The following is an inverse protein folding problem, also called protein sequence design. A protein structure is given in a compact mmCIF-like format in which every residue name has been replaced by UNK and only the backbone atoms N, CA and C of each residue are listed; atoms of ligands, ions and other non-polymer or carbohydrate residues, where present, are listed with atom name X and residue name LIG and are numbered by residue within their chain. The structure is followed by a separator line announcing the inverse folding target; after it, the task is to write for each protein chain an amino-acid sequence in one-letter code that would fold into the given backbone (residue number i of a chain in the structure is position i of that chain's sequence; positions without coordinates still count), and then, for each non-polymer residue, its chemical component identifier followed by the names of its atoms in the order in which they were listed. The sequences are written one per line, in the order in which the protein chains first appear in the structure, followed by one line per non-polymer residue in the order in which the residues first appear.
data_IF_337427114115
#
_entry.id   IF_337427114115
#
_cell.length_a   1.000
_cell.length_b   1.000
_cell.length_c   1.000
_cell.angle_alpha   90.00
_cell.angle_beta   90.00
_cell.angle_gamma   90.00
#
_symmetry.space_group_name_H-M   'P 1'
#
loop_
_entity.id
_entity.type
_entity.pdbx_description
1 polymer ?
#
# COMPACT_ATOMS: atom_id res chain seq x y z
N UNK A 1 79.89 -37.75 28.98
CA UNK A 1 79.31 -37.77 30.39
C UNK A 1 77.43 -37.92 30.33
N UNK A 2 77.03 -38.96 30.10
CA UNK A 2 75.78 -39.49 31.31
C UNK A 2 75.12 -38.36 31.81
N UNK A 3 73.96 -38.34 31.95
CA UNK A 3 72.96 -38.47 32.74
C UNK A 3 71.37 -38.77 31.75
N UNK A 4 70.91 -39.90 32.16
CA UNK A 4 70.14 -41.12 32.23
C UNK A 4 68.58 -39.78 32.75
N UNK A 5 67.57 -39.98 32.13
CA UNK A 5 66.16 -39.72 32.91
C UNK A 5 65.41 -40.32 32.18
N UNK A 6 65.01 -41.19 32.84
CA UNK A 6 63.84 -42.22 32.52
C UNK A 6 62.45 -41.19 32.77
N UNK A 7 61.73 -41.22 31.59
CA UNK A 7 60.20 -40.37 31.71
C UNK A 7 59.07 -41.84 31.95
N UNK A 8 58.44 -41.42 33.11
CA UNK A 8 57.40 -42.22 33.61
C UNK A 8 55.90 -41.86 32.53
N UNK A 9 55.52 -42.80 32.12
CA UNK A 9 54.49 -42.83 30.97
C UNK A 9 53.24 -43.11 31.64
N UNK A 10 52.61 -41.76 32.36
CA UNK A 10 51.45 -41.59 32.80
C UNK A 10 50.14 -41.99 31.51
N UNK A 11 49.90 -43.36 31.55
CA UNK A 11 48.44 -43.45 31.08
C UNK A 11 47.38 -42.98 31.65
N UNK A 12 46.77 -41.90 30.71
CA UNK A 12 45.95 -40.56 31.11
C UNK A 12 44.24 -41.68 30.86
N UNK A 13 43.05 -42.51 30.98
CA UNK A 13 42.30 -42.57 31.18
C UNK A 13 41.26 -42.26 30.66
N UNK A 14 41.13 -41.18 29.67
CA UNK A 14 40.04 -40.32 28.97
C UNK A 14 39.09 -40.89 28.86
N UNK A 15 38.02 -41.03 30.14
CA UNK A 15 36.43 -41.11 29.94
C UNK A 15 35.75 -40.35 28.67
N UNK A 16 35.36 -41.11 27.59
CA UNK A 16 34.44 -40.32 26.37
C UNK A 16 33.57 -39.96 27.11
N UNK A 17 32.68 -39.52 28.26
CA UNK A 17 31.06 -39.13 28.07
C UNK A 17 30.94 -38.83 26.61
N UNK A 18 29.81 -39.23 26.55
CA UNK A 18 29.19 -39.49 24.95
C UNK A 18 28.57 -38.11 25.63
N UNK A 19 28.26 -37.02 24.98
CA UNK A 19 27.82 -36.03 24.63
C UNK A 19 26.51 -36.43 24.22
N UNK A 20 25.58 -37.01 24.22
CA UNK A 20 24.05 -36.86 24.14
C UNK A 20 23.66 -35.57 23.39
N UNK A 21 23.89 -35.32 21.99
CA UNK A 21 23.36 -34.17 21.54
C UNK A 21 21.77 -34.67 21.42
N UNK A 22 21.21 -33.97 22.89
CA UNK A 22 19.74 -34.06 22.53
C UNK A 22 19.45 -32.89 21.04
N UNK A 23 19.14 -33.47 20.13
CA UNK A 23 18.39 -33.13 19.47
C UNK A 23 17.10 -32.37 19.87
N UNK A 24 16.79 -31.17 20.38
CA UNK A 24 15.33 -30.44 21.01
C UNK A 24 14.66 -31.03 19.55
N UNK A 25 14.34 -31.81 19.36
CA UNK A 25 12.74 -32.15 18.45
C UNK A 25 11.83 -31.01 18.58
N UNK A 26 11.73 -29.55 17.41
CA UNK A 26 10.98 -28.54 18.25
C UNK A 26 10.00 -29.22 17.53
N UNK A 27 9.00 -29.44 18.78
CA UNK A 27 7.53 -30.13 18.34
C UNK A 27 6.63 -28.86 18.53
N UNK A 28 6.08 -28.68 16.98
CA UNK A 28 5.26 -27.75 17.15
C UNK A 28 3.98 -27.40 18.11
N UNK A 29 3.71 -26.32 18.76
CA UNK A 29 2.72 -26.41 19.66
C UNK A 29 1.65 -26.09 18.99
N UNK A 30 0.39 -26.62 18.73
CA UNK A 30 -0.74 -26.41 18.14
C UNK A 30 -1.86 -25.82 19.39
N UNK A 31 -2.32 -24.65 19.15
CA UNK A 31 -2.55 -23.34 20.39
C UNK A 31 -3.98 -23.46 20.10
N UNK A 32 -4.27 -23.36 18.45
CA UNK A 32 -6.22 -23.14 18.72
C UNK A 32 -6.51 -24.50 16.98
N UNK A 33 -7.49 -24.67 16.89
CA UNK A 33 -7.59 -25.32 15.94
C UNK A 33 -9.39 -24.92 15.28
N UNK A 34 -9.20 -24.64 13.93
CA UNK A 34 -10.33 -23.81 12.93
C UNK A 34 -10.89 -25.27 12.46
N UNK A 35 -12.05 -25.65 12.26
CA UNK A 35 -12.56 -26.53 11.79
C UNK A 35 -11.40 -28.07 11.44
N UNK A 36 -10.43 -28.08 10.41
CA UNK A 36 -9.92 -29.10 9.85
C UNK A 36 -7.80 -28.11 9.85
N UNK A 37 -7.72 -26.81 9.93
CA UNK A 37 -6.54 -26.34 9.98
C UNK A 37 -6.43 -26.05 11.81
N UNK A 38 -5.22 -25.61 11.80
CA UNK A 38 -4.52 -25.43 13.45
C UNK A 38 -3.61 -24.51 12.89
N UNK A 39 -3.60 -23.92 14.03
CA UNK A 39 -2.92 -22.42 14.32
C UNK A 39 -1.75 -22.99 15.41
N UNK A 40 -0.74 -22.45 15.46
CA UNK A 40 0.38 -22.94 15.50
C UNK A 40 0.91 -22.14 16.62
N UNK A 41 1.48 -22.06 17.71
CA UNK A 41 2.24 -21.32 18.76
C UNK A 41 3.30 -20.56 17.98
N UNK A 42 4.20 -20.75 17.14
CA UNK A 42 5.22 -20.13 16.03
C UNK A 42 4.53 -18.99 15.31
N UNK A 43 3.47 -19.76 14.79
CA UNK A 43 2.28 -18.81 14.01
C UNK A 43 2.03 -17.19 14.84
N UNK A 44 1.84 -17.80 16.06
CA UNK A 44 1.02 -16.58 17.13
C UNK A 44 2.35 -15.84 17.25
N UNK A 45 3.39 -16.16 17.34
CA UNK A 45 4.42 -15.34 18.33
C UNK A 45 5.17 -14.81 16.81
N UNK A 46 5.17 -15.07 15.65
CA UNK A 46 5.26 -14.72 14.56
C UNK A 46 3.97 -12.98 13.94
N UNK A 47 3.05 -13.62 14.31
CA UNK A 47 1.89 -12.47 14.11
C UNK A 47 2.04 -11.49 15.21
N UNK A 48 2.38 -11.88 16.23
CA UNK A 48 2.59 -10.51 17.43
C UNK A 48 3.55 -9.68 17.10
N UNK A 49 4.80 -10.08 16.67
CA UNK A 49 6.29 -9.55 16.10
C UNK A 49 5.97 -8.67 15.38
N UNK A 50 5.05 -9.60 14.03
CA UNK A 50 4.79 -8.75 12.94
C UNK A 50 4.22 -7.02 13.51
N UNK A 51 3.12 -7.56 14.12
CA UNK A 51 2.17 -6.07 15.11
C UNK A 51 3.15 -5.43 15.50
N UNK A 52 4.00 -5.87 16.38
CA UNK A 52 4.53 -5.22 17.00
C UNK A 52 5.93 -3.94 16.00
N UNK A 53 6.02 -4.45 15.08
CA UNK A 53 6.73 -4.24 14.18
C UNK A 53 6.25 -3.42 13.53
N UNK A 54 5.04 -3.52 13.08
CA UNK A 54 3.78 -2.66 12.18
C UNK A 54 3.64 -1.09 13.16
N UNK A 55 3.54 -1.54 14.33
CA UNK A 55 3.11 -0.32 15.25
C UNK A 55 4.38 0.39 15.61
N UNK A 56 5.49 -0.18 15.60
CA UNK A 56 6.35 0.81 15.88
C UNK A 56 6.91 1.80 14.91
N UNK A 57 6.59 1.11 13.62
CA UNK A 57 7.08 2.22 12.47
C UNK A 57 6.17 3.02 12.25
N UNK A 58 4.52 2.73 11.77
CA UNK A 58 3.54 3.70 12.31
C UNK A 58 3.70 4.88 12.91
N UNK A 59 3.94 4.53 14.16
CA UNK A 59 4.12 6.13 15.68
C UNK A 59 5.10 5.34 16.69
N UNK A 60 6.30 5.56 16.72
CA UNK A 60 7.27 5.67 17.86
C UNK A 60 6.77 5.50 19.32
N UNK A 61 5.99 6.96 19.07
CA UNK A 61 5.94 7.56 20.62
C UNK A 61 4.55 7.02 21.51
N UNK A 62 3.91 6.43 20.66
CA UNK A 62 2.22 5.58 21.01
C UNK A 62 2.38 4.22 21.25
N UNK A 63 3.65 3.34 20.46
CA UNK A 63 3.75 2.35 19.99
C UNK A 63 3.76 1.19 20.90
N UNK A 64 4.16 0.92 22.11
CA UNK A 64 3.97 0.39 23.19
C UNK A 64 2.41 -0.05 23.85
N UNK A 65 1.81 1.16 23.71
CA UNK A 65 0.61 1.18 23.99
C UNK A 65 -0.47 0.94 22.98
N UNK A 66 -0.24 0.62 21.88
CA UNK A 66 -1.23 0.58 20.70
C UNK A 66 -0.84 -0.88 20.63
N UNK A 67 0.35 -1.60 20.83
CA UNK A 67 0.92 -2.88 20.97
C UNK A 67 -0.09 -3.48 21.97
N UNK A 68 0.13 -3.24 23.66
CA UNK A 68 -0.60 -3.47 24.81
C UNK A 68 -1.74 -3.82 24.48
N UNK A 69 -2.74 -3.08 23.39
CA UNK A 69 -4.45 -3.05 23.35
C UNK A 69 -4.74 -4.39 22.46
N UNK A 70 -4.01 -4.15 21.15
CA UNK A 70 -3.66 -4.64 19.96
C UNK A 70 -3.42 -6.43 20.13
N UNK A 71 -2.33 -6.78 21.03
CA UNK A 71 -1.87 -7.58 20.84
C UNK A 71 -3.44 -9.05 21.68
N UNK A 72 -4.36 -8.77 21.87
CA UNK A 72 -4.83 -9.56 22.86
C UNK A 72 -5.99 -9.78 21.72
N UNK A 73 -5.58 -9.42 19.92
CA UNK A 73 -6.55 -9.28 19.36
C UNK A 73 -5.87 -10.80 17.88
N UNK A 74 -4.70 -10.94 18.59
CA UNK A 74 -3.73 -11.37 17.77
C UNK A 74 -4.69 -13.06 17.27
N UNK A 75 -4.79 -13.74 18.32
CA UNK A 75 -5.39 -14.87 18.08
C UNK A 75 -7.10 -14.77 17.45
N UNK A 76 -7.84 -13.56 18.21
CA UNK A 76 -8.72 -14.10 17.11
C UNK A 76 -8.25 -13.40 15.05
N UNK A 77 -7.46 -12.87 15.38
CA UNK A 77 -7.32 -12.06 13.90
C UNK A 77 -6.70 -13.36 13.42
N UNK A 78 -5.87 -14.40 13.33
CA UNK A 78 -5.43 -15.42 12.85
C UNK A 78 -6.85 -16.56 13.02
N UNK A 79 -7.77 -16.50 13.83
CA UNK A 79 -8.78 -17.50 13.42
C UNK A 79 -9.96 -17.32 12.63
N UNK A 80 -10.02 -15.69 12.54
CA UNK A 80 -10.59 -14.99 11.47
C UNK A 80 -10.31 -15.23 10.07
N UNK A 81 -8.84 -15.16 9.86
CA UNK A 81 -7.90 -15.33 8.72
C UNK A 81 -8.07 -16.72 8.28
N UNK A 82 -7.95 -17.24 8.92
CA UNK A 82 -8.26 -19.16 9.03
C UNK A 82 -9.61 -19.78 8.35
N UNK A 83 -10.92 -18.61 8.84
CA UNK A 83 -12.07 -18.98 8.68
C UNK A 83 -12.22 -18.57 6.73
N UNK A 84 -11.61 -17.03 6.60
CA UNK A 84 -11.70 -16.37 5.64
C UNK A 84 -11.31 -17.30 4.19
N UNK A 85 -10.30 -17.98 4.67
CA UNK A 85 -9.35 -18.97 3.72
C UNK A 85 -9.80 -20.01 3.50
N UNK A 86 -10.34 -20.43 4.66
CA UNK A 86 -11.56 -21.71 4.44
C UNK A 86 -12.63 -21.14 3.48
N UNK A 87 -13.62 -20.51 3.23
CA UNK A 87 -13.97 -19.78 2.90
C UNK A 87 -13.38 -19.56 1.22
N UNK A 88 -12.53 -18.39 1.06
CA UNK A 88 -11.95 -18.83 -0.45
C UNK A 88 -12.07 -20.10 -1.03
N UNK A 89 -11.43 -21.11 -0.74
CA UNK A 89 -11.43 -22.39 -0.79
C UNK A 89 -12.66 -23.17 -1.19
N UNK A 90 -14.29 -23.20 -0.67
CA UNK A 90 -14.91 -23.45 -0.74
C UNK A 90 -15.84 -22.71 -2.19
N UNK A 91 -15.63 -21.37 -2.44
CA UNK A 91 -15.40 -20.58 -3.41
C UNK A 91 -14.91 -20.94 -4.73
N UNK A 92 -13.81 -21.65 -4.28
CA UNK A 92 -12.77 -21.80 -6.04
C UNK A 92 -11.94 -21.05 -6.02
N UNK A 93 -11.79 -19.97 -5.24
CA UNK A 93 -11.08 -18.67 -4.81
C UNK A 93 -9.40 -19.37 -4.93
N UNK A 94 -8.34 -19.23 -5.69
CA UNK A 94 -6.74 -19.87 -5.82
C UNK A 94 -6.36 -18.21 -5.58
N UNK A 95 -6.40 -17.68 -6.03
CA UNK A 95 -5.50 -15.96 -5.85
C UNK A 95 -4.18 -16.26 -7.20
N UNK A 96 -4.23 -17.53 -7.53
CA UNK A 96 -2.73 -17.65 -8.77
C UNK A 96 -2.88 -16.17 -9.78
N UNK A 97 -3.70 -16.07 -10.14
CA UNK A 97 -3.15 -15.08 -11.34
C UNK A 97 -2.93 -13.61 -10.91
N UNK A 98 -3.79 -13.25 -9.76
CA UNK A 98 -3.58 -12.14 -9.47
C UNK A 98 -2.37 -12.18 -8.46
N UNK A 99 -1.59 -13.46 -7.85
CA UNK A 99 -0.65 -13.48 -7.04
C UNK A 99 0.68 -12.95 -8.38
N UNK A 100 0.77 -13.58 -9.28
CA UNK A 100 1.58 -13.05 -10.30
C UNK A 100 1.37 -11.90 -10.74
N UNK A 101 0.51 -11.29 -10.96
CA UNK A 101 0.31 -10.32 -11.04
C UNK A 101 1.12 -9.19 -10.22
N UNK A 102 0.63 -9.56 -8.85
CA UNK A 102 1.06 -8.45 -7.98
C UNK A 102 2.76 -8.85 -7.53
N UNK A 103 3.46 -10.11 -7.89
CA UNK A 103 4.71 -10.01 -8.06
C UNK A 103 5.17 -9.39 -8.78
N UNK A 104 4.68 -9.21 -10.01
CA UNK A 104 5.40 -8.64 -10.78
C UNK A 104 4.75 -7.13 -11.09
N UNK A 105 4.03 -6.80 -10.40
CA UNK A 105 3.96 -5.17 -9.98
C UNK A 105 5.09 -4.76 -9.05
N UNK A 106 5.01 -5.61 -7.92
CA UNK A 106 5.96 -5.12 -6.68
C UNK A 106 7.42 -5.41 -6.94
N UNK A 107 7.94 -5.93 -8.45
CA UNK A 107 9.27 -6.48 -9.04
C UNK A 107 9.28 -4.66 -10.34
N UNK A 108 8.49 -4.23 -10.43
CA UNK A 108 8.43 -2.88 -11.06
C UNK A 108 8.70 -1.99 -10.05
N UNK A 109 7.80 -1.49 -9.30
CA UNK A 109 7.73 -0.82 -8.14
C UNK A 109 9.02 -0.58 -7.28
N UNK A 110 10.02 -1.86 -6.84
CA UNK A 110 11.26 -1.82 -6.82
C UNK A 110 12.22 -1.26 -7.54
N UNK A 111 11.93 -1.32 -8.98
CA UNK A 111 13.12 -1.38 -9.96
C UNK A 111 13.97 -2.23 -10.28
N UNK A 112 13.49 -3.77 -9.75
CA UNK A 112 13.58 -4.73 -10.09
C UNK A 112 13.79 -5.40 -11.72
N UNK A 113 14.86 -5.95 -12.05
CA UNK A 113 15.03 -6.40 -13.54
C UNK A 113 14.17 -7.89 -13.95
N UNK A 114 14.32 -8.35 -12.78
CA UNK A 114 13.68 -10.18 -12.43
C UNK A 114 13.02 -10.26 -11.01
N UNK A 115 12.32 -11.88 -11.34
CA UNK A 115 11.87 -12.44 -10.44
C UNK A 115 12.90 -13.04 -9.23
N UNK A 116 13.79 -13.33 -9.54
CA UNK A 116 15.33 -13.80 -8.90
C UNK A 116 15.75 -12.74 -7.95
N UNK A 117 15.64 -11.67 -8.51
CA UNK A 117 16.30 -10.17 -8.00
C UNK A 117 14.84 -9.88 -6.33
N UNK A 118 13.78 -9.80 -6.79
CA UNK A 118 12.50 -10.12 -5.99
C UNK A 118 12.66 -11.21 -5.06
N UNK A 119 12.74 -12.36 -5.46
CA UNK A 119 13.51 -13.04 -4.42
C UNK A 119 14.35 -13.09 -3.29
N UNK A 120 15.47 -12.49 -3.62
CA UNK A 120 16.98 -12.20 -2.55
C UNK A 120 15.88 -10.99 -2.17
N UNK A 121 15.50 -10.00 -2.51
CA UNK A 121 15.12 -8.90 -1.72
C UNK A 121 14.35 -9.72 -0.29
N UNK A 122 13.42 -10.29 -0.70
CA UNK A 122 12.45 -10.78 0.43
C UNK A 122 13.28 -12.33 1.07
N UNK A 123 14.43 -12.97 0.73
CA UNK A 123 15.51 -13.46 1.35
C UNK A 123 16.48 -12.66 2.42
N UNK A 124 16.55 -11.07 2.06
CA UNK A 124 17.04 -10.42 2.49
C UNK A 124 16.10 -9.80 4.15
N UNK A 125 15.22 -9.55 3.98
CA UNK A 125 14.29 -9.39 4.95
C UNK A 125 13.89 -10.57 5.99
N UNK A 126 14.79 -11.90 5.92
CA UNK A 126 14.72 -12.99 6.77
C UNK A 126 13.28 -13.79 6.43
N UNK A 127 12.45 -13.64 5.06
CA UNK A 127 11.78 -14.53 4.50
C UNK A 127 11.67 -15.29 3.75
N UNK A 128 11.39 -16.50 3.82
CA UNK A 128 11.77 -17.30 2.63
C UNK A 128 10.89 -17.29 1.73
N UNK A 129 11.27 -17.38 -0.01
CA UNK A 129 10.31 -16.88 -0.74
C UNK A 129 9.34 -16.96 -1.37
N UNK A 130 8.50 -18.77 -0.93
CA UNK A 130 7.60 -19.78 -0.71
C UNK A 130 6.43 -19.29 0.27
N UNK A 131 7.46 -18.52 1.60
CA UNK A 131 6.23 -18.21 2.78
C UNK A 131 5.95 -17.03 2.55
N UNK A 132 6.80 -15.98 1.78
CA UNK A 132 6.56 -14.28 0.91
C UNK A 132 5.17 -15.29 -0.02
N UNK A 133 5.27 -15.45 -0.83
CA UNK A 133 4.38 -16.18 -1.61
C UNK A 133 3.23 -16.38 -1.24
N UNK A 134 2.68 -16.99 -0.34
CA UNK A 134 1.91 -18.08 0.64
C UNK A 134 1.37 -16.86 1.13
N UNK A 135 1.85 -15.70 1.79
CA UNK A 135 1.26 -14.74 2.66
C UNK A 135 0.70 -13.54 1.48
N UNK A 136 1.24 -13.58 0.54
CA UNK A 136 0.82 -12.87 -0.59
C UNK A 136 -0.75 -13.14 -1.12
N UNK A 137 -0.52 -14.83 -1.24
CA UNK A 137 -1.60 -15.34 -1.40
C UNK A 137 -2.75 -15.41 -0.51
N UNK A 138 -2.62 -15.43 0.26
CA UNK A 138 -3.38 -15.30 1.67
C UNK A 138 -4.45 -14.53 1.30
N UNK A 139 -3.88 -13.25 1.72
CA UNK A 139 -3.70 -11.43 1.86
C UNK A 139 -4.89 -11.49 0.10
N UNK A 140 -4.43 -11.99 -0.85
CA UNK A 140 -5.09 -12.08 -2.27
C UNK A 140 -6.74 -12.60 -2.34
N UNK A 141 -6.60 -13.95 -1.22
CA UNK A 141 -7.90 -14.44 -1.83
C UNK A 141 -9.18 -14.22 -0.38
N UNK A 142 -8.03 -13.64 0.90
CA UNK A 142 -8.80 -12.83 1.93
C UNK A 142 -9.85 -12.00 1.52
N UNK A 143 -9.03 -11.08 0.78
CA UNK A 143 -9.28 -9.29 0.32
C UNK A 143 -10.56 -9.63 -0.60
N UNK A 144 -9.97 -10.97 -1.84
CA UNK A 144 -11.19 -11.42 -2.58
C UNK A 144 -12.82 -11.68 -1.81
N UNK A 145 -12.18 -12.57 -0.84
CA UNK A 145 -14.02 -13.31 0.03
C UNK A 145 -14.01 -11.96 0.60
N UNK A 146 -13.89 -11.05 1.41
CA UNK A 146 -14.38 -10.26 1.87
C UNK A 146 -15.27 -9.05 0.92
N UNK A 147 -14.28 -8.81 -0.79
CA UNK A 147 -15.21 -8.53 -1.94
C UNK A 147 -16.24 -8.88 -2.06
N UNK A 148 -16.10 -10.46 -2.06
CA UNK A 148 -17.16 -10.85 -2.97
C UNK A 148 -18.47 -10.99 -1.74
N UNK A 149 -18.04 -11.83 -0.51
CA UNK A 149 -19.04 -11.70 0.69
C UNK A 149 -19.57 -11.03 1.38
N UNK A 150 -19.11 -9.40 0.98
CA UNK A 150 -19.27 -8.77 2.11
C UNK A 150 -19.36 -7.43 1.20
N UNK A 151 -18.54 -7.16 0.94
CA UNK A 151 -17.86 -5.37 -0.11
C UNK A 151 -19.53 -5.47 -1.35
N UNK A 152 -19.51 -6.51 -2.12
CA UNK A 152 -20.27 -6.77 -2.78
C UNK A 152 -21.96 -6.56 -2.62
N UNK A 153 -22.24 -6.55 -1.50
CA UNK A 153 -23.83 -6.92 -0.68
C UNK A 153 -23.67 -5.70 0.16
N UNK A 154 -22.57 -4.79 -0.25
CA UNK A 154 -23.49 -3.42 0.03
C UNK A 154 -23.69 -2.22 -0.40
N UNK A 155 -24.84 -1.61 -0.57
CA UNK A 155 -25.60 -1.09 -1.23
C UNK A 155 -25.97 0.39 -0.51
N UNK A 156 -25.85 1.27 -1.41
CA UNK A 156 -26.10 3.02 -0.80
C UNK A 156 -27.34 3.44 -1.15
N UNK A 157 -28.21 3.65 -0.42
CA UNK A 157 -29.57 4.57 -1.22
C UNK A 157 -28.84 6.06 -1.38
N UNK A 158 -30.25 6.46 -2.54
CA UNK A 158 -29.52 7.97 -2.95
C UNK A 158 -30.38 9.27 -1.42
N UNK A 159 -30.88 8.42 -0.69
CA UNK A 159 -31.06 9.32 0.28
C UNK A 159 -30.07 9.14 1.74
N UNK A 160 -29.01 8.39 1.26
CA UNK A 160 -27.94 8.39 2.13
C UNK A 160 -27.00 8.79 1.44
N UNK A 161 -27.07 9.02 0.47
CA UNK A 161 -25.75 9.56 -0.31
C UNK A 161 -26.25 11.18 -0.26
N UNK A 162 -27.23 11.58 -0.10
CA UNK A 162 -27.55 12.56 -0.11
C UNK A 162 -27.25 13.40 1.36
N UNK A 163 -27.83 12.68 2.38
CA UNK A 163 -27.65 13.08 3.60
C UNK A 163 -26.31 13.01 3.96
N UNK A 164 -24.96 12.26 3.72
CA UNK A 164 -23.75 11.92 3.81
C UNK A 164 -23.14 13.56 3.23
N UNK A 165 -23.82 13.57 2.11
CA UNK A 165 -23.13 14.91 1.70
C UNK A 165 -23.63 16.13 2.58
N UNK A 166 -24.61 15.82 2.68
CA UNK A 166 -25.12 17.33 3.25
C UNK A 166 -24.66 17.57 4.80
N UNK A 167 -24.61 16.33 5.27
CA UNK A 167 -23.80 16.20 6.44
C UNK A 167 -22.75 16.84 6.82
N UNK A 168 -21.89 16.54 5.54
CA UNK A 168 -20.32 16.67 5.49
C UNK A 168 -19.64 18.20 4.35
N UNK A 169 -20.81 18.53 4.07
CA UNK A 169 -20.78 20.21 2.98
C UNK A 169 -19.52 21.03 4.01
N UNK A 170 -19.07 21.28 5.12
CA UNK A 170 -17.89 21.78 5.57
C UNK A 170 -16.65 21.15 5.19
N UNK A 171 -16.86 19.90 4.87
CA UNK A 171 -15.41 19.15 4.45
C UNK A 171 -15.40 18.98 2.59
N UNK A 172 -16.25 19.25 2.49
CA UNK A 172 -16.07 18.83 1.13
C UNK A 172 -15.78 20.30 0.14
N UNK A 173 -16.03 21.62 1.43
CA UNK A 173 -15.54 23.19 0.71
C UNK A 173 -14.15 22.79 -0.09
N UNK A 174 -14.24 22.92 -1.39
CA UNK A 174 -13.11 23.54 -2.03
C UNK A 174 -12.54 24.92 -2.19
N UNK A 175 -11.06 24.98 -2.08
CA UNK A 175 -11.05 26.58 -2.18
C UNK A 175 -10.76 26.89 -3.83
N UNK A 176 -10.88 28.31 -4.42
CA UNK A 176 -11.16 28.69 -5.72
C UNK A 176 -9.72 28.44 -6.02
N UNK A 177 -9.67 27.35 -7.07
CA UNK A 177 -8.26 26.75 -7.98
C UNK A 177 -8.82 26.95 -9.54
N UNK A 178 -6.99 26.97 -9.67
CA UNK A 178 -6.89 27.22 -11.36
C UNK A 178 -5.94 26.32 -11.73
N UNK A 179 -6.18 25.34 -13.06
CA UNK A 179 -5.16 24.45 -14.17
C UNK A 179 -4.68 25.61 -15.36
N UNK A 180 -3.29 25.08 -14.91
CA UNK A 180 -2.74 25.90 -15.96
C UNK A 180 -2.46 25.76 -16.96
N UNK A 181 -1.70 25.78 -18.16
CA UNK A 181 -0.69 25.67 -18.89
C UNK A 181 0.18 26.85 -19.26
N UNK A 182 1.35 26.12 -19.89
CA UNK A 182 2.37 27.25 -19.86
C UNK A 182 3.04 26.90 -21.39
N UNK A 183 3.31 28.49 -22.28
CA UNK A 183 4.69 27.99 -22.70
C UNK A 183 5.41 28.98 -22.59
N UNK A 184 6.72 28.75 -22.15
CA UNK A 184 7.86 29.59 -22.13
C UNK A 184 9.20 29.65 -22.94
N UNK A 185 9.29 30.96 -23.38
CA UNK A 185 10.21 31.04 -24.34
C UNK A 185 11.80 31.80 -24.11
N UNK A 186 12.25 31.24 -23.68
CA UNK A 186 13.88 31.28 -23.07
C UNK A 186 14.66 32.39 -23.77
N UNK A 187 15.34 33.96 -23.89
CA UNK A 187 16.27 34.25 -24.42
C UNK A 187 17.47 33.09 -24.45
N UNK A 188 17.68 32.52 -26.04
CA UNK A 188 18.71 32.18 -26.02
C UNK A 188 19.99 32.43 -26.78
N UNK A 189 21.15 32.56 -26.82
CA UNK A 189 22.00 32.92 -27.87
C UNK A 189 22.01 32.34 -29.19
N UNK A 190 21.96 33.30 -30.10
CA UNK A 190 21.45 32.83 -31.64
C UNK A 190 22.52 31.46 -31.81
N UNK A 191 21.94 30.74 -32.16
CA UNK A 191 21.99 29.34 -32.99
C UNK A 191 23.88 28.78 -32.73
N UNK A 192 23.83 27.32 -32.45
CA UNK A 192 24.73 26.60 -32.88
C UNK A 192 24.03 26.30 -34.19
N UNK A 193 24.81 25.97 -35.25
CA UNK A 193 24.35 25.64 -36.72
C UNK A 193 24.03 24.28 -36.52
N UNK A 194 23.36 23.92 -37.11
CA UNK A 194 23.33 22.29 -37.17
C UNK A 194 24.15 21.72 -37.90
N UNK A 195 24.80 20.84 -37.57
CA UNK A 195 26.44 20.18 -38.70
C UNK A 195 25.69 19.93 -39.84
N UNK A 196 26.33 20.64 -40.72
CA UNK A 196 26.40 20.41 -42.04
C UNK A 196 26.54 21.34 -42.81
N UNK A 197 27.03 22.28 -42.87
CA UNK A 197 27.79 23.12 -43.96
C UNK A 197 29.17 24.22 -43.30
N UNK A 198 30.05 23.92 -44.16
CA UNK A 198 31.87 24.81 -44.19
C UNK A 198 31.78 25.91 -43.42
N UNK A 199 33.05 26.46 -42.70
CA UNK A 199 33.15 27.50 -41.52
C UNK A 199 32.79 28.23 -42.26
N UNK A 200 30.98 29.15 -41.93
CA UNK A 200 31.29 30.79 -41.80
C UNK A 200 31.96 31.08 -40.34
N UNK A 201 32.56 32.66 -40.61
CA UNK A 201 33.00 33.22 -39.29
C UNK A 201 32.02 33.37 -37.81
N UNK A 202 32.29 32.98 -37.05
CA UNK A 202 31.92 32.93 -35.81
C UNK A 202 30.69 34.45 -35.65
N UNK A 203 29.27 34.51 -36.10
CA UNK A 203 28.63 35.27 -35.83
C UNK A 203 28.84 36.08 -34.35
N UNK A 204 28.90 37.19 -34.13
CA UNK A 204 29.25 38.34 -33.30
C UNK A 204 28.48 37.91 -32.16
N UNK A 205 28.44 37.81 -30.60
CA UNK A 205 27.65 37.17 -29.87
C UNK A 205 26.49 38.39 -29.87
N UNK A 206 24.94 37.83 -30.52
CA UNK A 206 23.75 38.53 -30.12
C UNK A 206 23.79 39.44 -28.62
N UNK A 207 23.75 40.75 -28.51
CA UNK A 207 23.57 41.58 -27.47
C UNK A 207 22.47 40.69 -26.93
N UNK A 208 22.43 40.44 -25.37
CA UNK A 208 21.24 40.03 -24.44
C UNK A 208 19.94 40.90 -24.94
N UNK A 209 19.91 41.93 -25.13
CA UNK A 209 18.62 42.72 -26.09
C UNK A 209 18.48 42.26 -26.83
N UNK A 210 19.02 41.70 -27.91
CA UNK A 210 18.88 41.39 -29.11
C UNK A 210 18.17 39.67 -29.24
N UNK A 211 18.67 38.87 -28.26
CA UNK A 211 17.67 37.41 -27.52
C UNK A 211 16.94 37.95 -26.68
N UNK A 212 16.27 39.13 -26.06
CA UNK A 212 15.48 39.20 -25.41
C UNK A 212 14.13 39.71 -26.56
N UNK A 213 14.55 40.30 -27.54
CA UNK A 213 13.66 41.03 -28.20
C UNK A 213 13.30 39.83 -29.37
N UNK A 214 13.86 39.03 -29.60
CA UNK A 214 13.90 37.77 -30.40
C UNK A 214 13.23 37.03 -29.73
N UNK A 215 13.02 36.17 -28.42
CA UNK A 215 12.02 35.44 -27.68
C UNK A 215 10.73 35.97 -27.62
N UNK A 216 10.65 37.66 -27.03
CA UNK A 216 9.68 38.05 -27.34
C UNK A 216 8.85 38.16 -28.36
N UNK A 217 9.42 38.17 -29.83
CA UNK A 217 8.33 38.19 -31.31
C UNK A 217 8.16 36.67 -31.25
N UNK A 218 9.16 36.10 -30.65
CA UNK A 218 8.49 34.69 -31.36
C UNK A 218 7.12 33.97 -30.01
N UNK A 219 7.27 34.80 -29.27
CA UNK A 219 6.17 34.65 -28.23
C UNK A 219 4.97 35.35 -28.63
N UNK A 220 5.00 36.72 -29.02
CA UNK A 220 3.87 37.11 -29.68
C UNK A 220 2.97 36.22 -30.48
N UNK A 221 4.11 35.95 -31.79
CA UNK A 221 3.98 34.80 -32.76
C UNK A 221 3.39 33.99 -32.62
N UNK A 222 3.68 33.22 -31.70
CA UNK A 222 2.86 32.05 -30.81
C UNK A 222 1.62 31.95 -30.35
N UNK A 223 1.58 33.62 -29.28
CA UNK A 223 0.33 33.83 -29.07
C UNK A 223 -0.92 33.74 -30.49
N UNK A 224 -0.46 34.71 -31.31
CA UNK A 224 -1.14 35.03 -32.47
C UNK A 224 -1.53 33.57 -33.01
N UNK A 225 -0.84 32.40 -33.03
CA UNK A 225 -1.02 31.11 -33.71
C UNK A 225 -2.23 30.60 -32.82
N UNK A 226 -2.20 30.67 -31.66
CA UNK A 226 -2.94 30.28 -30.73
C UNK A 226 -4.58 30.53 -30.49
N UNK A 227 -4.57 32.44 -30.70
CA UNK A 227 -5.32 32.74 -31.10
C UNK A 227 -6.20 32.33 -32.07
N UNK A 228 -5.83 32.25 -32.93
CA UNK A 228 -6.19 32.44 -34.77
C UNK A 228 -6.37 30.21 -34.49
N UNK A 229 -6.74 29.76 -33.57
CA UNK A 229 -7.34 27.79 -33.26
C UNK A 229 -6.30 27.04 -33.24
N UNK A 230 -4.66 27.54 -33.00
CA UNK A 230 -3.58 26.43 -32.96
C UNK A 230 -4.09 25.89 -31.36
N UNK A 231 -3.73 24.71 -31.65
CA UNK A 231 -3.87 23.41 -30.25
C UNK A 231 -2.62 24.54 -29.32
N UNK A 232 -3.34 24.67 -28.31
CA UNK A 232 -1.76 24.93 -27.28
C UNK A 232 -0.85 24.13 -26.60
N UNK A 233 -1.55 22.69 -26.17
CA UNK A 233 -0.30 21.32 -26.24
C UNK A 233 0.48 21.14 -26.98
N UNK A 234 0.06 21.42 -28.24
CA UNK A 234 1.05 21.17 -29.54
C UNK A 234 1.71 22.18 -29.71
N UNK A 235 1.45 23.22 -29.47
CA UNK A 235 2.55 24.25 -29.85
C UNK A 235 3.19 24.58 -28.50
N UNK A 236 3.02 24.25 -27.09
CA UNK A 236 3.75 23.81 -25.75
C UNK A 236 4.47 22.76 -26.24
N UNK A 237 4.58 21.62 -26.81
CA UNK A 237 5.11 20.51 -26.99
C UNK A 237 6.55 21.02 -28.00
N UNK A 238 5.64 21.42 -29.06
CA UNK A 238 6.71 21.76 -30.59
C UNK A 238 8.17 22.97 -30.03
N UNK A 239 7.43 24.29 -29.27
CA UNK A 239 8.53 25.41 -29.09
C UNK A 239 8.41 25.93 -27.35
N UNK A 240 7.96 25.45 -26.74
CA UNK A 240 8.49 25.74 -25.61
C UNK A 240 9.67 24.90 -24.70
N UNK A 241 10.34 26.40 -24.20
CA UNK A 241 12.08 26.09 -23.03
C UNK A 241 11.17 25.70 -21.95
N UNK A 242 10.41 25.35 -21.40
CA UNK A 242 9.53 25.13 -20.30
C UNK A 242 10.20 23.60 -19.77
N UNK A 243 10.27 22.96 -18.57
CA UNK A 243 9.87 21.67 -18.46
C UNK A 243 8.77 20.55 -18.47
N UNK A 244 7.14 21.53 -18.44
CA UNK A 244 5.92 21.13 -18.63
C UNK A 244 6.22 20.85 -20.20
N UNK A 245 7.00 21.30 -20.93
CA UNK A 245 6.71 21.29 -22.54
C UNK A 245 5.99 19.57 -23.49
N UNK A 246 6.77 18.50 -22.34
CA UNK A 246 6.51 17.59 -23.07
C UNK A 246 4.55 17.24 -22.84
N UNK A 247 4.37 17.61 -22.12
CA UNK A 247 3.18 17.28 -21.20
C UNK A 247 2.01 18.31 -21.54
N UNK A 248 2.37 19.14 -22.84
CA UNK A 248 1.64 19.96 -23.00
C UNK A 248 1.49 21.12 -22.80
N UNK A 249 2.72 21.23 -21.46
CA UNK A 249 2.86 22.77 -20.80
C UNK A 249 1.94 22.91 -19.70
N UNK A 250 1.13 21.51 -19.38
CA UNK A 250 0.42 21.75 -18.11
C UNK A 250 0.80 21.67 -16.56
N UNK A 251 1.03 22.61 -15.73
CA UNK A 251 1.38 22.90 -14.74
C UNK A 251 0.00 22.22 -13.18
N UNK A 252 -0.63 21.62 -13.70
CA UNK A 252 -1.45 21.39 -12.44
C UNK A 252 -2.55 22.30 -12.52
N UNK A 253 -2.82 21.97 -10.76
CA UNK A 253 -3.43 22.91 -10.43
C UNK A 253 -3.20 24.34 -9.60
N UNK A 254 -3.46 25.55 -9.01
CA UNK A 254 -2.89 25.99 -8.64
C UNK A 254 -4.11 26.80 -7.69
N UNK A 255 -3.94 27.05 -6.43
CA UNK A 255 -4.52 27.53 -5.30
C UNK A 255 -4.57 28.91 -5.45
N UNK A 256 -5.74 29.47 -4.85
CA UNK A 256 -5.34 31.19 -4.67
C UNK A 256 -4.25 30.99 -3.29
N UNK A 257 -3.14 32.19 -3.55
CA UNK A 257 -1.59 32.18 -2.16
C UNK A 257 -0.84 31.68 -2.89
N UNK A 258 -0.94 30.77 -4.14
CA UNK A 258 0.34 29.77 -4.66
C UNK A 258 1.24 30.74 -5.56
N UNK A 259 0.47 31.78 -6.13
CA UNK A 259 0.98 32.37 -7.61
C UNK A 259 1.80 33.69 -7.00
N UNK A 260 2.30 34.32 -8.20
CA UNK A 260 3.11 35.84 -7.40
C UNK A 260 1.57 36.95 -7.72
N UNK A 261 1.04 37.73 -6.92
CA UNK A 261 -0.19 38.26 -6.88
C UNK A 261 -0.66 38.87 -8.30
N UNK A 262 0.30 39.58 -8.93
CA UNK A 262 -0.02 40.21 -10.28
C UNK A 262 -0.92 38.84 -11.30
N UNK A 263 0.46 38.07 -11.24
CA UNK A 263 -0.35 36.53 -11.88
C UNK A 263 -1.13 36.15 -11.28
N UNK A 264 -1.67 36.17 -10.57
CA UNK A 264 -2.93 35.67 -9.64
C UNK A 264 -3.56 36.01 -9.64
N UNK A 265 -3.61 37.39 -9.85
CA UNK A 265 -5.06 38.01 -9.58
C UNK A 265 -5.91 38.20 -11.64
N UNK A 266 -4.74 38.17 -12.21
CA UNK A 266 -5.13 37.78 -13.89
C UNK A 266 -6.19 36.47 -14.30
N UNK A 267 -5.21 35.36 -13.68
CA UNK A 267 -5.61 34.30 -14.24
C UNK A 267 -6.62 34.05 -13.38
N UNK A 268 -6.81 33.93 -12.53
CA UNK A 268 -8.27 33.85 -11.68
C UNK A 268 -9.10 34.94 -11.95
N UNK A 269 -9.32 35.93 -12.70
CA UNK A 269 -10.35 36.90 -13.72
C UNK A 269 -10.54 35.87 -14.29
N UNK A 270 -9.23 35.07 -15.52
CA UNK A 270 -9.94 34.91 -16.46
C UNK A 270 -10.53 33.48 -16.75
N UNK A 271 -11.65 33.03 -17.46
CA UNK A 271 -12.13 31.91 -17.84
C UNK A 271 -11.43 30.73 -18.71
N UNK A 272 -12.31 29.43 -17.93
CA UNK A 272 -11.46 28.19 -18.63
C UNK A 272 -11.48 28.24 -20.51
N UNK A 273 -10.29 28.26 -21.40
CA UNK A 273 -10.24 28.57 -22.58
C UNK A 273 -9.40 29.82 -22.64
N UNK A 274 -9.91 30.90 -21.55
CA UNK A 274 -8.42 31.41 -21.85
C UNK A 274 -6.98 31.44 -21.84
N UNK A 275 -7.10 32.27 -22.76
CA UNK A 275 -5.00 32.86 -22.64
C UNK A 275 -4.78 33.85 -22.72
N UNK A 276 -3.53 34.28 -21.61
CA UNK A 276 -3.24 35.30 -21.32
C UNK A 276 -2.26 36.02 -22.57
N UNK A 277 -1.79 37.44 -22.44
CA UNK A 277 -1.24 37.95 -22.90
C UNK A 277 0.64 37.26 -22.63
N UNK A 278 1.54 37.55 -23.54
CA UNK A 278 2.88 37.67 -23.18
C UNK A 278 2.85 38.33 -21.84
N UNK A 279 3.52 37.37 -21.14
CA UNK A 279 4.08 38.11 -19.65
C UNK A 279 5.77 37.87 -20.18
N UNK A 280 6.46 39.27 -19.40
CA UNK A 280 7.84 38.63 -19.08
C UNK A 280 7.71 38.32 -17.69
N UNK A 281 8.87 37.35 -17.56
CA UNK A 281 9.41 36.69 -16.46
C UNK A 281 10.91 37.18 -16.08
N UNK A 282 11.39 36.41 -14.98
CA UNK A 282 13.10 36.07 -14.85
C UNK A 282 13.62 35.09 -15.99
N UNK A 283 12.61 33.82 -16.80
CA UNK A 283 13.37 33.07 -17.08
C UNK A 283 13.20 33.00 -18.59
N UNK A 284 12.23 34.22 -19.09
CA UNK A 284 11.88 34.55 -20.47
C UNK A 284 10.51 34.92 -21.11
N UNK A 285 10.25 34.58 -21.59
CA UNK A 285 8.63 35.01 -22.07
C UNK A 285 7.42 33.99 -21.75
N UNK A 286 6.40 34.22 -20.79
CA UNK A 286 5.51 32.94 -20.75
C UNK A 286 4.10 33.03 -21.35
N UNK A 287 3.20 32.53 -21.49
CA UNK A 287 2.11 32.42 -22.19
C UNK A 287 1.41 31.29 -21.37
N UNK A 288 0.44 32.03 -20.79
CA UNK A 288 -0.65 30.90 -19.52
C UNK A 288 -1.89 31.12 -20.27
N UNK A 289 -2.39 29.44 -20.60
CA UNK A 289 -3.66 28.96 -20.42
C UNK A 289 -4.48 28.55 -18.86
N UNK A 290 -5.74 29.07 -19.22
CA UNK A 290 -6.47 28.80 -18.02
C UNK A 290 -7.10 27.34 -18.65
N UNK A 291 -6.86 25.98 -18.16
CA UNK A 291 -7.60 24.69 -18.67
C UNK A 291 -8.57 24.53 -18.14
N UNK A 292 -8.75 24.67 -16.56
CA UNK A 292 -9.94 24.49 -16.10
C UNK A 292 -10.12 25.81 -15.00
N UNK A 293 -11.05 26.01 -14.67
CA UNK A 293 -11.05 27.28 -13.19
C UNK A 293 -12.83 26.44 -12.90
N UNK A 294 -12.31 26.08 -11.11
CA UNK A 294 -12.95 25.55 -9.90
C UNK A 294 -13.09 26.90 -9.33
N UNK A 295 -14.39 27.24 -9.24
CA UNK A 295 -14.92 27.93 -8.27
C UNK A 295 -14.59 27.48 -6.80
N UNK A 296 -14.55 28.69 -5.58
CA UNK A 296 -14.60 28.18 -4.11
C UNK A 296 -15.74 27.82 -4.10
N UNK A 297 -16.08 26.71 -2.60
CA UNK A 297 -17.63 26.02 -2.51
C UNK A 297 -17.52 25.25 -3.11
N UNK A 298 -18.67 24.47 -2.11
CA UNK A 298 -19.26 23.24 -2.34
C UNK A 298 -19.64 22.19 -3.64
N UNK A 299 -18.37 21.38 -4.27
CA UNK A 299 -19.46 20.57 -5.14
C UNK A 299 -20.40 19.76 -5.61
N UNK A 300 -20.92 20.34 -6.55
CA UNK A 300 -22.49 19.45 -6.89
C UNK A 300 -22.17 17.82 -6.46
N UNK A 301 -23.04 17.82 -5.29
CA UNK A 301 -22.83 16.12 -4.86
C UNK A 301 -22.93 15.04 -6.73
N UNK A 302 -23.01 15.84 -7.70
CA UNK A 302 -22.73 14.77 -9.47
C UNK A 302 -21.47 14.47 -9.14
N UNK A 303 -20.82 15.81 -9.04
CA UNK A 303 -19.09 15.61 -9.00
C UNK A 303 -18.64 14.88 -7.69
N UNK A 304 -18.70 14.71 -6.81
CA UNK A 304 -18.36 13.99 -5.76
C UNK A 304 -18.87 12.83 -5.29
N UNK A 305 -20.25 12.59 -6.18
CA UNK A 305 -20.60 11.08 -5.81
C UNK A 305 -20.16 10.09 -5.48
N UNK A 306 -19.37 9.84 -6.18
CA UNK A 306 -18.22 8.55 -6.36
C UNK A 306 -17.37 8.88 -5.16
N UNK A 307 -16.93 9.77 -4.91
CA UNK A 307 -16.14 10.00 -3.39
C UNK A 307 -16.89 9.71 -2.12
N UNK A 308 -18.01 10.38 -2.05
CA UNK A 308 -19.12 10.12 -1.23
C UNK A 308 -19.46 8.34 -0.90
N UNK A 309 -19.63 7.81 -1.97
CA UNK A 309 -19.67 6.57 -2.26
C UNK A 309 -18.59 5.25 -1.58
N UNK A 310 -17.39 5.61 -1.88
CA UNK A 310 -16.40 5.15 -1.35
C UNK A 310 -15.91 5.47 0.06
N UNK A 311 -16.51 6.78 0.55
CA UNK A 311 -16.39 6.97 2.06
C UNK A 311 -17.57 6.19 2.64
N UNK A 312 -18.37 5.96 2.36
CA UNK A 312 -19.86 5.01 2.82
C UNK A 312 -19.47 3.60 2.58
N UNK A 313 -18.87 3.00 1.63
CA UNK A 313 -18.16 2.14 1.76
C UNK A 313 -17.36 1.21 2.63
N UNK A 314 -16.13 2.48 2.82
CA UNK A 314 -15.60 2.27 4.02
C UNK A 314 -16.07 2.13 5.44
N UNK A 315 -17.40 3.10 5.23
CA UNK A 315 -17.79 2.95 6.73
C UNK A 315 -18.69 1.97 7.16
N UNK A 316 -19.30 1.06 6.37
CA UNK A 316 -20.28 0.12 6.28
C UNK A 316 -19.64 -0.97 6.32
N UNK A 317 -18.29 -1.42 5.28
CA UNK A 317 -17.82 -2.35 5.64
C UNK A 317 -17.49 -3.32 6.79
N UNK A 318 -16.70 -1.91 7.69
CA UNK A 318 -15.88 -2.59 8.59
C UNK A 318 -17.12 -3.51 9.61
N UNK A 319 -18.61 -3.14 10.07
CA UNK A 319 -19.58 -3.44 10.91
C UNK A 319 -19.94 -4.30 10.16
N UNK A 320 -20.08 -4.33 8.59
CA UNK A 320 -20.77 -5.60 7.66
C UNK A 320 -19.72 -7.06 7.98
N UNK A 321 -18.14 -7.06 8.13
CA UNK A 321 -17.04 -7.80 7.82
C UNK A 321 -17.55 -8.33 8.92
N UNK A 322 -17.32 -7.74 9.94
CA UNK A 322 -17.65 -8.43 11.68
C UNK A 322 -18.85 -8.92 11.89
N UNK A 323 -20.22 -8.78 11.19
CA UNK A 323 -21.29 -9.37 11.17
C UNK A 323 -21.00 -10.79 10.34
N UNK A 324 -20.52 -10.62 9.31
CA UNK A 324 -20.43 -11.95 8.68
C UNK A 324 -19.03 -13.02 9.34
N UNK A 325 -18.04 -12.50 9.91
CA UNK A 325 -17.20 -13.20 10.56
C UNK A 325 -17.85 -14.27 11.71
N UNK A 326 -18.80 -13.20 12.28
CA UNK A 326 -19.34 -13.73 13.65
C UNK A 326 -20.12 -15.03 12.78
N UNK A 327 -20.63 -14.95 11.79
CA UNK A 327 -21.48 -15.82 11.04
C UNK A 327 -20.97 -17.04 11.08
N UNK A 328 -19.42 -16.81 10.17
CA UNK A 328 -18.59 -17.82 9.94
C UNK A 328 -17.97 -18.32 11.62
N UNK A 329 -17.87 -18.38 12.42
CA UNK A 329 -17.36 -18.33 13.89
C UNK A 329 -18.74 -19.19 14.37
N UNK A 330 -19.78 -18.93 13.92
CA UNK A 330 -20.93 -19.44 14.48
C UNK A 330 -21.16 -21.05 14.04
N UNK A 331 -20.68 -20.99 12.60
CA UNK A 331 -20.56 -22.15 11.80
C UNK A 331 -19.44 -22.99 11.98
N UNK A 332 -18.25 -22.64 12.31
CA UNK A 332 -16.93 -23.07 12.63
C UNK A 332 -16.90 -23.77 14.07
N UNK A 333 -16.09 -25.16 13.83
CA UNK A 333 -15.37 -25.69 15.05
C UNK A 333 -14.31 -25.06 15.14
N UNK A 334 -13.99 -24.21 16.51
CA UNK A 334 -13.13 -23.15 16.70
C UNK A 334 -12.65 -24.22 18.60
N UNK A 335 -11.96 -24.72 18.55
CA UNK A 335 -10.71 -24.97 20.00
C UNK A 335 -9.86 -24.60 19.92
N UNK A 336 -9.32 -23.71 21.32
CA UNK A 336 -8.29 -23.36 21.64
C UNK A 336 -7.84 -23.52 23.05
N UNK A 337 -6.34 -23.74 23.20
CA UNK A 337 -5.17 -24.16 24.22
C UNK A 337 -6.01 -22.84 25.93
N UNK A 338 -6.15 -23.88 26.95
CA UNK A 338 -6.15 -23.12 28.11
C UNK A 338 -4.94 -21.74 28.15
N UNK A 339 -5.15 -20.46 28.44
CA UNK A 339 -3.76 -19.17 28.58
C UNK A 339 -4.15 -18.53 27.43
N UNK A 340 -4.59 -18.80 25.94
CA UNK A 340 -4.51 -18.23 25.40
C UNK A 340 -6.50 -17.42 24.90
N UNK A 341 -6.40 -16.49 24.59
CA UNK A 341 -7.49 -15.36 24.30
C UNK A 341 -8.08 -15.39 23.33
N UNK A 342 -9.18 -15.62 22.71
CA UNK A 342 -9.94 -15.30 21.87
C UNK A 342 -10.92 -14.42 21.75
N UNK A 343 -11.11 -13.39 21.48
CA UNK A 343 -11.86 -11.94 21.70
C UNK A 343 -12.76 -11.56 20.94
N UNK A 344 -12.86 -12.56 19.81
CA UNK A 344 -13.68 -12.99 18.46
C UNK A 344 -14.83 -14.16 18.88
N UNK A 345 -14.89 -14.79 20.43
CA UNK A 345 -15.94 -16.25 20.57
C UNK A 345 -16.78 -15.40 20.68
N UNK A 346 -17.91 -16.11 19.85
CA UNK A 346 -19.71 -15.65 19.82
C UNK A 346 -20.04 -16.51 21.26
N UNK A 347 -21.13 -15.90 21.64
CA UNK A 347 -21.71 -16.81 22.97
C UNK A 347 -22.41 -17.92 22.32
N UNK A 348 -23.08 -17.79 20.85
CA UNK A 348 -23.50 -18.90 20.42
C UNK A 348 -22.14 -20.35 19.43
N UNK A 349 -21.35 -20.21 20.12
CA UNK A 349 -20.00 -20.42 19.02
C UNK A 349 -20.06 -22.03 20.28
N UNK A 350 -20.52 -23.11 19.45
CA UNK A 350 -20.14 -24.94 19.75
C UNK A 350 -18.97 -25.03 20.30
N UNK A 351 -18.99 -24.81 21.88
CA UNK A 351 -17.93 -25.32 22.54
C UNK A 351 -17.17 -26.82 22.59
N UNK A 352 -16.62 -26.98 22.38
CA UNK A 352 -15.61 -28.27 22.09
C UNK A 352 -16.15 -29.01 23.21
N UNK A 353 -16.87 -30.20 23.23
CA UNK A 353 -16.47 -31.28 24.20
C UNK A 353 -15.16 -31.38 24.97
N UNK A 354 -15.28 -31.38 26.33
CA UNK A 354 -13.71 -31.38 26.75
C UNK A 354 -14.16 -33.37 27.21
N UNK A 355 -13.53 -33.87 26.59
CA UNK A 355 -13.39 -35.39 26.49
C UNK A 355 -11.92 -35.23 26.95
N UNK A 356 -12.08 -34.81 28.12
CA UNK A 356 -10.92 -35.29 29.33
C UNK A 356 -10.28 -36.53 29.65
N UNK A 357 -9.12 -37.11 29.01
CA UNK A 357 -7.99 -38.44 29.08
C UNK A 357 -8.58 -38.83 30.41
N UNK A 358 -9.27 -38.22 31.37
CA UNK A 358 -9.47 -39.00 32.78
C UNK A 358 -10.44 -39.84 32.77
N UNK A 359 -11.31 -39.18 32.28
CA UNK A 359 -12.79 -40.50 31.85
C UNK A 359 -12.68 -41.61 31.47
N UNK A 360 -11.48 -41.60 30.07
CA UNK A 360 -11.22 -42.73 29.54
C UNK A 360 -10.32 -44.13 30.08
N UNK A 361 -9.47 -42.93 31.34
CA UNK A 361 -8.94 -43.98 32.21
C UNK A 361 -10.07 -44.48 33.38
N UNK A 362 -10.75 -43.36 34.21
CA UNK A 362 -11.66 -43.42 35.08
C UNK A 362 -12.73 -44.99 34.49
N UNK A 363 -13.50 -45.14 33.29
CA UNK A 363 -13.79 -45.53 32.83
C UNK A 363 -13.27 -47.48 32.75
N UNK A 364 -11.70 -47.26 32.19
CA UNK A 364 -11.16 -48.56 31.95
C UNK A 364 -10.70 -49.19 33.22
N UNK A 365 -10.78 -48.23 34.41
CA UNK A 365 -10.31 -49.20 35.87
C UNK A 365 -11.85 -49.50 36.38
N UNK A 366 -13.18 -49.03 35.97
CA UNK A 366 -14.18 -49.24 36.65
C UNK A 366 -14.50 -50.90 35.72
N UNK A 367 -14.35 -51.27 34.70
CA UNK A 367 -14.66 -51.99 33.86
C UNK A 367 -13.49 -53.47 34.21
N UNK A 368 -12.19 -52.96 34.49
CA UNK A 368 -11.29 -54.09 35.22
C UNK A 368 -11.66 -54.53 36.46
N UNK A 369 -12.20 -53.81 37.34
CA UNK A 369 -12.68 -53.73 38.45
C UNK A 369 -14.25 -54.90 38.84
N UNK A 370 -14.74 -54.95 37.39
CA UNK A 370 -16.07 -55.52 37.20
C UNK A 370 -15.71 -57.14 36.90
N UNK A 371 -14.31 -57.44 36.19
CA UNK A 371 -13.57 -58.74 35.76
C UNK A 371 -12.95 -59.70 36.58
N UNK A 372 -12.92 -58.93 37.67
CA UNK A 372 -12.02 -59.63 38.71
C UNK A 372 -12.40 -60.36 40.25
N UNK A 373 -13.99 -60.56 40.13
CA UNK A 373 -14.12 -61.51 41.06
C UNK A 373 -15.37 -62.87 40.93
N UNK A 374 -13.88 -63.87 40.15
CA UNK A 374 -14.49 -65.53 39.93
C UNK A 374 -13.40 -66.27 40.66
#
# INVERSE_FOLDING_TARGET
MKKIFSVVLAISSALLVPFALRADTVVEEIIARVNNEIITRSEFVRSREQLKQEVQQQDSASADKVFAEKQRDVLRDLIDQQLLLQKGKDLGITGDTELVKRLDEMRKQMNLDTMEELEKAAQAQGVSYEEFKQNLRNQIITQRVIGQEVGSKLSFAKEEVQKFYDDHKAELLQPEQVRLSEILIAPKAAGAPGAGADPPQPPAPASAETQLAAAQTKAQDLLEQIRKGADFGEVAKKFSDGPSAKDGGDLNYFKRGTLAKELEDKVFAMKAGDVTDVIRTKQGFVILKVTEHQQAGVPPLKDVEPKIQDALYMQKLQPALRAYLTKLREEAYIDYKPGYIDTGASAKQTKPVETTTRDLTAKNLKKKKKLGVF
#
